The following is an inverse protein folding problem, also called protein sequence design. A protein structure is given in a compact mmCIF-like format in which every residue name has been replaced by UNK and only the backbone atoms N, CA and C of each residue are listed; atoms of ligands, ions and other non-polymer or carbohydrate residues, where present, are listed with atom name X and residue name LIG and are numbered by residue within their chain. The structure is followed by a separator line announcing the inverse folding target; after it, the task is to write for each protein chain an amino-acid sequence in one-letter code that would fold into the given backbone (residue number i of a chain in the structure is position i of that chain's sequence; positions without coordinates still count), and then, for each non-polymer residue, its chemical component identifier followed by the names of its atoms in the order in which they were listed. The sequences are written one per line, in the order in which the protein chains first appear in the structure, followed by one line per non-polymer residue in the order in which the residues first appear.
data_IF_015966470649
#
_entry.id   IF_015966470649
#
_cell.length_a   1.000
_cell.length_b   1.000
_cell.length_c   1.000
_cell.angle_alpha   90.00
_cell.angle_beta   90.00
_cell.angle_gamma   90.00
#
_symmetry.space_group_name_H-M   'P 1'
#
loop_
_entity.id
_entity.type
_entity.pdbx_description
1 polymer ?
#
# COMPACT_ATOMS: atom_id res chain seq x y z
N UNK A 1 -52.33 -11.90 23.74
CA UNK A 1 -53.18 -13.11 23.79
C UNK A 1 -53.58 -13.41 22.54
N UNK A 2 -53.15 -14.73 21.64
CA UNK A 2 -53.79 -15.48 20.15
C UNK A 2 -53.61 -14.59 19.02
N UNK A 3 -52.90 -14.43 18.18
CA UNK A 3 -52.52 -15.94 17.52
C UNK A 3 -53.04 -16.26 15.44
N UNK A 4 -52.57 -16.37 15.11
CA UNK A 4 -52.13 -16.99 13.39
C UNK A 4 -52.71 -15.36 11.83
N UNK A 5 -52.79 -16.10 11.15
CA UNK A 5 -51.59 -17.17 10.54
C UNK A 5 -51.22 -16.65 9.39
N UNK A 6 -50.29 -17.37 9.54
CA UNK A 6 -49.34 -17.64 8.22
C UNK A 6 -50.04 -18.20 7.04
N UNK A 7 -49.66 -17.86 5.59
CA UNK A 7 -50.26 -18.02 4.14
C UNK A 7 -49.47 -18.27 3.38
N UNK A 8 -48.50 -18.89 3.14
CA UNK A 8 -47.61 -19.24 1.75
C UNK A 8 -47.98 -19.14 0.60
N UNK A 9 -47.40 -18.65 -0.06
CA UNK A 9 -47.29 -19.02 -1.54
C UNK A 9 -46.35 -18.52 -2.59
N UNK A 10 -45.91 -19.87 -2.63
CA UNK A 10 -44.68 -20.00 -3.59
C UNK A 10 -44.97 -19.84 -5.36
N UNK A 11 -44.52 -19.32 -6.45
CA UNK A 11 -44.66 -19.83 -7.63
C UNK A 11 -43.47 -20.81 -7.83
N UNK A 12 -43.62 -22.44 -8.55
CA UNK A 12 -43.13 -23.29 -9.33
C UNK A 12 -41.92 -22.39 -10.55
N UNK A 13 -40.92 -23.29 -10.12
CA UNK A 13 -40.04 -22.87 -11.58
C UNK A 13 -39.68 -24.45 -11.71
N UNK A 14 -40.03 -24.71 -13.34
CA UNK A 14 -39.64 -25.63 -14.36
C UNK A 14 -38.03 -26.26 -13.68
N UNK A 15 -38.96 -27.82 -13.69
CA UNK A 15 -37.61 -28.75 -13.92
C UNK A 15 -36.54 -28.87 -15.32
N UNK A 16 -35.19 -28.37 -15.07
CA UNK A 16 -34.50 -29.02 -16.16
C UNK A 16 -33.64 -30.53 -15.52
N UNK A 17 -33.64 -31.11 -16.66
CA UNK A 17 -33.33 -32.39 -16.43
C UNK A 17 -31.57 -32.49 -16.99
N UNK A 18 -31.00 -32.52 -16.10
CA UNK A 18 -29.79 -33.31 -15.96
C UNK A 18 -29.47 -34.49 -16.40
N UNK A 19 -28.91 -34.56 -17.87
CA UNK A 19 -28.53 -35.70 -18.51
C UNK A 19 -26.98 -36.17 -18.03
N UNK A 20 -26.73 -37.05 -17.41
CA UNK A 20 -25.59 -37.69 -16.83
C UNK A 20 -24.80 -38.11 -18.14
N UNK A 21 -23.76 -38.11 -17.67
CA UNK A 21 -21.83 -38.09 -18.50
C UNK A 21 -22.20 -40.09 -18.89
N UNK A 22 -22.29 -40.26 -20.10
CA UNK A 22 -21.63 -41.62 -20.33
C UNK A 22 -20.36 -41.93 -20.13
N UNK A 23 -20.14 -43.13 -18.91
CA UNK A 23 -18.50 -43.38 -18.58
C UNK A 23 -18.29 -44.47 -20.17
N UNK A 24 -17.42 -43.51 -21.30
CA UNK A 24 -17.11 -44.46 -22.02
C UNK A 24 -15.86 -45.45 -21.73
N UNK A 25 -16.56 -47.15 -21.48
CA UNK A 25 -15.64 -48.56 -20.96
C UNK A 25 -14.84 -48.61 -22.47
N UNK A 26 -13.60 -48.72 -22.98
CA UNK A 26 -12.66 -48.72 -23.71
C UNK A 26 -12.12 -50.26 -23.34
N UNK A 27 -12.55 -51.23 -23.92
CA UNK A 27 -11.86 -52.61 -23.60
C UNK A 27 -11.32 -53.02 -25.21
N UNK A 28 -9.59 -52.63 -25.01
CA UNK A 28 -8.45 -53.01 -26.26
C UNK A 28 -8.04 -54.48 -25.80
N UNK A 29 -8.19 -55.30 -26.36
CA UNK A 29 -8.00 -56.92 -26.50
C UNK A 29 -6.19 -56.53 -26.56
N UNK A 30 -5.38 -57.85 -25.85
CA UNK A 30 -4.20 -57.84 -25.73
C UNK A 30 -3.27 -58.00 -27.40
N UNK A 31 -2.45 -57.73 -27.87
CA UNK A 31 -1.36 -58.16 -28.65
C UNK A 31 -0.10 -57.67 -27.99
N UNK A 32 0.97 -58.99 -27.89
CA UNK A 32 2.33 -58.98 -27.42
C UNK A 32 3.42 -58.76 -28.15
N UNK A 33 4.14 -57.43 -27.30
CA UNK A 33 4.92 -56.82 -28.39
C UNK A 33 6.22 -56.25 -27.18
N UNK A 34 7.18 -56.85 -26.69
CA UNK A 34 8.60 -56.28 -26.30
C UNK A 34 8.63 -55.08 -25.18
N UNK A 35 9.24 -55.86 -24.19
CA UNK A 35 9.45 -55.60 -22.65
C UNK A 35 10.59 -53.89 -23.57
N UNK A 36 9.99 -52.91 -23.47
CA UNK A 36 11.20 -52.08 -23.22
C UNK A 36 11.13 -51.27 -21.75
N UNK A 37 12.53 -51.55 -21.19
CA UNK A 37 12.77 -50.89 -20.34
C UNK A 37 12.41 -49.35 -19.96
N UNK A 38 11.60 -49.02 -19.87
CA UNK A 38 11.65 -47.50 -19.78
C UNK A 38 12.00 -47.03 -18.36
N UNK A 39 12.77 -46.56 -18.35
CA UNK A 39 13.79 -45.85 -17.49
C UNK A 39 12.69 -44.61 -16.70
N UNK A 40 12.03 -44.67 -15.82
CA UNK A 40 11.66 -43.30 -15.23
C UNK A 40 12.73 -42.68 -14.25
N UNK A 41 13.03 -41.91 -14.66
CA UNK A 41 14.05 -40.64 -14.15
C UNK A 41 12.89 -40.18 -13.16
N UNK A 42 13.46 -40.17 -12.16
CA UNK A 42 12.43 -40.11 -10.76
C UNK A 42 12.89 -38.24 -10.85
N UNK A 43 11.81 -37.36 -11.65
CA UNK A 43 12.27 -36.30 -11.09
C UNK A 43 12.14 -35.70 -9.73
N UNK A 44 13.25 -35.15 -9.18
CA UNK A 44 13.97 -34.94 -8.25
C UNK A 44 12.87 -33.57 -7.99
N UNK A 45 11.63 -33.72 -7.42
CA UNK A 45 10.95 -32.52 -6.64
C UNK A 45 11.50 -31.71 -6.01
N UNK A 46 12.15 -30.83 -6.52
CA UNK A 46 12.93 -29.38 -5.79
C UNK A 46 12.20 -29.64 -5.00
N UNK A 47 12.23 -29.41 -3.22
CA UNK A 47 11.38 -28.48 -2.13
C UNK A 47 11.74 -27.21 -2.26
N UNK A 48 10.99 -26.30 -1.96
CA UNK A 48 11.14 -25.21 -2.58
C UNK A 48 12.21 -24.31 -1.09
N UNK A 49 13.08 -24.05 -1.32
CA UNK A 49 14.08 -23.45 -1.02
C UNK A 49 13.83 -22.39 0.06
N UNK A 50 13.89 -22.21 1.34
CA UNK A 50 13.58 -21.42 2.11
C UNK A 50 14.61 -20.28 1.64
N UNK A 51 13.31 -19.28 1.60
CA UNK A 51 13.97 -17.81 0.68
C UNK A 51 14.83 -16.76 1.43
N UNK A 52 15.59 -17.43 0.96
CA UNK A 52 17.40 -16.60 1.34
C UNK A 52 16.77 -15.18 1.04
N UNK A 53 16.46 -14.39 2.43
CA UNK A 53 16.47 -13.01 1.97
C UNK A 53 17.57 -12.01 1.92
N UNK A 54 17.67 -11.60 1.04
CA UNK A 54 19.33 -10.84 0.18
C UNK A 54 19.93 -9.82 1.56
N UNK A 55 20.79 -9.85 2.09
CA UNK A 55 21.42 -8.99 2.74
C UNK A 55 20.85 -7.49 2.94
N UNK A 56 20.53 -6.96 1.40
CA UNK A 56 19.71 -5.51 1.22
C UNK A 56 18.47 -5.93 1.88
N UNK A 57 17.22 -6.69 2.07
CA UNK A 57 16.62 -6.77 3.04
C UNK A 57 16.15 -6.70 4.01
N UNK A 58 17.41 -7.35 4.84
CA UNK A 58 17.66 -7.39 6.06
C UNK A 58 18.02 -6.03 6.71
N UNK A 59 18.51 -4.98 5.98
CA UNK A 59 18.63 -3.78 6.23
C UNK A 59 17.59 -2.59 6.21
N UNK A 60 16.35 -2.82 5.23
CA UNK A 60 15.33 -1.84 4.93
C UNK A 60 14.75 -2.38 6.56
N UNK A 61 14.19 -1.49 6.87
CA UNK A 61 13.71 -1.45 8.06
C UNK A 61 12.18 -1.57 7.80
N UNK A 62 11.85 -0.81 9.07
CA UNK A 62 10.21 -1.99 8.86
C UNK A 62 9.31 -1.19 8.16
N UNK A 63 9.84 -0.28 7.11
CA UNK A 63 9.04 0.42 6.06
C UNK A 63 9.55 -0.65 4.71
N UNK A 64 10.30 -1.30 4.62
CA UNK A 64 11.39 -1.96 3.08
C UNK A 64 12.06 -1.09 2.35
N UNK A 65 11.91 -0.05 3.02
CA UNK A 65 12.75 1.47 2.11
C UNK A 65 14.32 1.02 2.41
N UNK A 66 14.77 0.65 0.72
CA UNK A 66 16.41 1.15 0.94
C UNK A 66 17.14 2.67 1.11
N UNK A 67 17.40 2.53 2.21
CA UNK A 67 18.16 3.88 2.62
C UNK A 67 19.97 3.47 2.82
N UNK A 68 20.39 2.98 2.07
CA UNK A 68 21.95 2.83 1.95
C UNK A 68 21.65 2.00 3.39
N UNK A 69 22.70 2.10 4.20
CA UNK A 69 23.11 1.62 5.11
C UNK A 69 22.94 1.46 6.35
N UNK A 70 21.56 2.60 6.52
CA UNK A 70 21.22 3.14 7.57
C UNK A 70 19.18 3.16 7.53
N UNK A 71 18.73 2.87 8.84
CA UNK A 71 17.40 2.78 8.88
C UNK A 71 17.05 4.11 8.58
N UNK A 72 15.40 3.97 7.80
CA UNK A 72 15.01 5.39 7.44
C UNK A 72 14.62 6.21 8.45
N UNK A 73 14.28 6.28 9.80
CA UNK A 73 13.81 6.76 10.86
C UNK A 73 15.27 6.90 11.65
N UNK A 74 16.47 6.55 11.16
CA UNK A 74 17.85 7.43 12.02
C UNK A 74 17.94 8.68 11.43
N UNK A 75 18.75 9.14 12.04
CA UNK A 75 19.22 10.57 11.50
C UNK A 75 20.61 10.87 10.51
N UNK A 76 21.25 9.30 10.38
CA UNK A 76 21.50 9.23 8.99
C UNK A 76 20.53 8.44 7.66
N UNK A 77 19.65 8.02 8.12
CA UNK A 77 18.95 8.11 7.22
C UNK A 77 17.72 8.83 6.95
N UNK A 78 17.51 9.85 7.47
CA UNK A 78 17.31 10.97 7.14
C UNK A 78 17.99 12.02 6.62
N UNK A 79 19.25 12.12 6.85
CA UNK A 79 20.19 12.89 5.83
C UNK A 79 20.37 12.41 4.53
N UNK A 80 20.39 10.66 4.35
CA UNK A 80 20.16 10.63 3.08
C UNK A 80 19.14 10.72 2.56
N UNK A 81 18.06 10.31 2.64
CA UNK A 81 16.85 10.91 2.36
C UNK A 81 16.36 12.39 1.71
N UNK A 82 16.70 13.19 2.64
CA UNK A 82 16.43 14.43 2.47
C UNK A 82 17.70 15.12 1.00
N UNK A 83 18.81 14.23 1.62
CA UNK A 83 19.68 14.48 -0.12
C UNK A 83 19.46 13.80 -1.09
N UNK A 84 18.36 12.93 -1.29
CA UNK A 84 17.84 11.96 -2.03
C UNK A 84 16.38 13.22 -2.91
N UNK A 85 15.75 13.17 -2.01
CA UNK A 85 14.44 14.25 -2.09
C UNK A 85 14.91 15.72 -2.61
N UNK A 86 16.07 16.51 -2.02
CA UNK A 86 16.67 17.31 -2.93
C UNK A 86 17.32 17.32 -4.04
N UNK A 87 17.92 15.97 -4.88
CA UNK A 87 18.69 15.84 -5.79
C UNK A 87 17.49 15.78 -7.14
N UNK A 88 15.96 14.81 -6.74
CA UNK A 88 15.02 14.56 -7.38
C UNK A 88 14.32 15.68 -7.55
N UNK A 89 14.61 17.03 -6.78
CA UNK A 89 13.90 18.23 -7.03
C UNK A 89 12.54 17.97 -6.78
N UNK A 90 12.42 17.76 -5.31
CA UNK A 90 10.59 17.55 -4.46
C UNK A 90 10.27 18.31 -4.10
N UNK A 91 9.47 19.06 -4.67
CA UNK A 91 9.27 20.77 -4.10
C UNK A 91 8.37 20.97 -2.71
N UNK A 92 8.29 21.85 -1.79
CA UNK A 92 7.21 21.87 -1.08
C UNK A 92 6.44 22.91 -1.54
N UNK A 93 5.42 22.45 -1.56
CA UNK A 93 3.90 23.36 -1.71
C UNK A 93 3.24 23.90 -0.81
N UNK A 94 2.73 25.51 -1.23
CA UNK A 94 2.13 26.27 0.16
C UNK A 94 0.17 25.41 -0.47
N UNK A 95 -0.35 25.57 0.26
CA UNK A 95 -1.71 25.74 0.14
C UNK A 95 -2.65 26.24 -1.26
N UNK A 96 -2.08 27.70 -1.46
CA UNK A 96 -2.57 28.00 -2.68
C UNK A 96 -2.05 27.93 -3.75
N UNK A 97 -0.82 27.10 -3.88
CA UNK A 97 0.10 26.38 -4.72
C UNK A 97 -1.03 25.38 -5.51
N UNK A 98 -2.01 24.36 -4.65
CA UNK A 98 -3.03 23.28 -4.95
C UNK A 98 -3.61 23.72 -6.16
N UNK A 99 -4.37 24.59 -6.12
CA UNK A 99 -5.15 25.26 -7.54
C UNK A 99 -4.38 25.04 -8.68
N UNK A 100 -3.21 25.41 -9.25
CA UNK A 100 -2.64 25.56 -10.15
C UNK A 100 -2.23 24.03 -10.51
N UNK A 101 -1.79 23.54 -9.53
CA UNK A 101 -1.09 21.99 -10.03
C UNK A 101 -2.28 21.39 -10.77
N UNK A 102 -3.84 21.74 -9.87
CA UNK A 102 -5.03 20.89 -9.77
C UNK A 102 -5.13 21.19 -11.74
N UNK A 103 -4.86 22.43 -11.82
CA UNK A 103 -4.96 22.79 -13.21
C UNK A 103 -4.20 22.27 -14.10
N UNK A 104 -2.86 21.42 -13.74
CA UNK A 104 -2.33 20.97 -14.69
C UNK A 104 -1.98 19.41 -14.59
N UNK A 105 -3.69 18.94 -13.91
CA UNK A 105 -3.66 17.72 -13.91
C UNK A 105 -3.22 17.09 -12.63
N UNK A 106 -2.53 17.02 -12.05
CA UNK A 106 -2.12 16.67 -10.63
C UNK A 106 -2.77 16.16 -9.70
N UNK A 107 -2.34 15.34 -8.93
CA UNK A 107 -3.18 13.72 -8.08
C UNK A 107 -2.64 14.37 -6.72
N UNK A 108 -3.67 14.54 -6.07
CA UNK A 108 -3.32 14.95 -5.21
C UNK A 108 -3.73 13.64 -3.69
N UNK A 109 -3.17 13.24 -3.30
CA UNK A 109 -2.77 12.09 -2.44
C UNK A 109 -2.85 12.41 -1.17
N UNK A 110 -3.85 12.28 -0.68
CA UNK A 110 -4.03 11.92 1.35
C UNK A 110 -3.21 10.36 1.53
N UNK A 111 -2.16 10.27 2.47
CA UNK A 111 -1.81 8.70 2.82
C UNK A 111 -1.82 8.96 3.79
N UNK A 112 -2.38 9.37 4.43
CA UNK A 112 -3.50 9.64 6.23
C UNK A 112 -3.53 8.06 6.51
N UNK A 113 -4.22 7.56 7.69
CA UNK A 113 -5.16 6.32 7.79
C UNK A 113 -6.12 6.80 6.80
N UNK A 114 -7.28 5.35 6.33
CA UNK A 114 -8.31 5.87 5.73
C UNK A 114 -9.35 6.03 6.69
N UNK A 115 -9.55 5.90 7.98
CA UNK A 115 -10.19 6.37 9.00
C UNK A 115 -10.24 8.21 9.01
N UNK A 116 -8.90 8.83 8.97
CA UNK A 116 -8.37 10.05 9.33
C UNK A 116 -9.24 10.92 8.12
N UNK A 117 -8.96 9.59 6.57
CA UNK A 117 -9.74 10.57 5.61
C UNK A 117 -10.76 10.60 5.53
N UNK A 118 -11.81 9.75 6.00
CA UNK A 118 -13.28 9.55 6.51
C UNK A 118 -13.49 10.48 7.12
N UNK A 119 -13.07 10.80 7.61
CA UNK A 119 -13.29 12.16 9.00
C UNK A 119 -13.38 13.12 8.68
N UNK A 120 -12.41 13.39 7.58
CA UNK A 120 -12.25 15.18 7.06
C UNK A 120 -11.06 15.05 5.69
N UNK A 121 -10.77 15.23 5.11
CA UNK A 121 -10.02 15.35 3.91
C UNK A 121 -9.56 16.77 3.30
N UNK A 122 -8.90 17.05 2.41
CA UNK A 122 -8.85 18.10 1.53
C UNK A 122 -9.61 18.02 0.45
N UNK A 123 -10.18 18.71 -0.42
CA UNK A 123 -10.90 18.74 -1.75
C UNK A 123 -10.55 18.02 -3.02
N UNK A 124 -10.78 17.24 -3.26
CA UNK A 124 -10.41 16.34 -4.57
C UNK A 124 -9.34 15.40 -4.32
N UNK A 125 -8.74 15.01 -2.83
CA UNK A 125 -7.81 14.53 -2.85
C UNK A 125 -8.10 12.87 -2.74
N UNK A 126 -7.34 12.26 -3.26
CA UNK A 126 -7.67 10.74 -3.36
C UNK A 126 -6.98 9.80 -2.19
N UNK A 127 -7.26 8.94 -1.28
CA UNK A 127 -6.68 8.25 -0.55
C UNK A 127 -5.79 7.16 -0.39
N UNK A 128 -4.64 6.47 -0.06
CA UNK A 128 -3.96 5.79 -0.87
C UNK A 128 -2.72 5.73 0.50
N UNK A 129 -3.55 5.06 1.64
CA UNK A 129 -2.93 4.59 2.95
C UNK A 129 -1.53 4.36 2.86
N UNK A 130 -0.34 5.53 3.18
CA UNK A 130 1.12 5.21 3.24
C UNK A 130 1.33 3.74 4.71
N UNK A 131 0.87 4.14 5.71
CA UNK A 131 0.47 3.14 6.97
C UNK A 131 -1.09 2.59 7.07
N UNK A 132 -1.16 1.62 7.58
CA UNK A 132 -2.31 0.93 7.46
C UNK A 132 -2.34 0.31 9.21
N UNK A 133 -4.23 0.07 9.83
CA UNK A 133 -3.84 -0.66 10.63
C UNK A 133 -3.01 -2.09 10.58
N UNK A 134 -2.57 -2.92 11.56
CA UNK A 134 -1.82 -4.21 11.72
C UNK A 134 -3.11 -5.36 11.04
N UNK A 135 -3.19 -6.04 9.74
CA UNK A 135 -4.41 -7.14 9.03
C UNK A 135 -4.05 -8.09 9.73
N UNK A 136 -2.58 -8.51 9.57
CA UNK A 136 -1.92 -10.29 10.12
C UNK A 136 -1.52 -10.45 11.21
N UNK A 137 -1.73 -11.93 10.96
CA UNK A 137 -1.14 -12.43 12.65
C UNK A 137 0.31 -13.57 12.65
N UNK A 138 1.28 -12.66 11.30
CA UNK A 138 2.69 -13.32 11.18
C UNK A 138 3.10 -13.00 12.41
N UNK A 139 4.37 -14.03 12.36
CA UNK A 139 5.17 -13.74 14.03
C UNK A 139 5.56 -12.45 14.14
N UNK A 140 6.09 -11.94 12.86
CA UNK A 140 6.25 -10.14 13.12
C UNK A 140 4.99 -9.37 13.42
N UNK A 141 4.24 -9.62 12.65
CA UNK A 141 2.97 -8.95 13.05
C UNK A 141 2.93 -9.06 14.59
N UNK A 142 2.44 -9.94 15.24
CA UNK A 142 2.57 -10.35 16.80
C UNK A 142 3.86 -9.65 17.48
N UNK A 143 4.47 -9.82 17.39
CA UNK A 143 5.93 -9.02 17.65
C UNK A 143 5.64 -7.68 17.66
N UNK A 144 5.18 -6.76 16.60
CA UNK A 144 4.64 -5.57 16.36
C UNK A 144 4.03 -5.16 17.28
N UNK A 145 2.64 -5.67 16.87
CA UNK A 145 1.39 -5.65 18.35
C UNK A 145 2.03 -5.45 19.26
N UNK A 146 2.69 -6.36 20.02
CA UNK A 146 3.21 -6.18 21.13
C UNK A 146 3.85 -4.91 21.54
N UNK A 147 5.12 -4.85 20.72
CA UNK A 147 5.87 -4.01 20.49
C UNK A 147 5.04 -2.39 21.02
N UNK A 148 4.13 -2.50 20.12
CA UNK A 148 2.75 -1.07 20.47
C UNK A 148 2.34 -1.18 21.63
N UNK A 149 1.88 -2.44 21.56
CA UNK A 149 1.00 -2.41 23.21
C UNK A 149 2.33 -2.16 24.70
N UNK A 150 3.57 -2.47 24.60
CA UNK A 150 4.42 -1.80 25.53
C UNK A 150 4.28 -0.30 25.56
N UNK A 151 4.00 0.71 24.55
CA UNK A 151 4.22 1.76 24.58
C UNK A 151 2.09 2.14 24.89
N UNK A 152 1.26 1.83 25.21
CA UNK A 152 0.31 1.90 25.25
C UNK A 152 -0.70 2.09 24.14
N UNK A 153 -0.27 1.75 23.21
CA UNK A 153 -0.91 1.93 21.66
C UNK A 153 -1.74 0.34 21.45
N UNK A 154 -3.36 0.20 21.44
CA UNK A 154 -3.96 -0.64 21.48
C UNK A 154 -3.75 -0.84 19.85
N UNK A 155 -3.80 -0.42 18.93
CA UNK A 155 -3.98 -0.30 17.40
C UNK A 155 -2.44 0.22 16.77
N UNK A 156 -1.70 -0.95 16.78
CA UNK A 156 -0.62 -0.57 15.99
C UNK A 156 -0.84 -0.27 14.67
N UNK A 157 0.30 0.42 13.71
CA UNK A 157 -0.17 0.66 12.39
C UNK A 157 1.44 -0.47 11.62
N UNK A 158 1.23 -0.45 10.64
CA UNK A 158 2.29 -1.62 9.55
C UNK A 158 2.34 -0.59 8.29
N UNK A 159 3.17 -0.75 7.63
CA UNK A 159 3.12 -0.15 6.52
C UNK A 159 2.59 -0.64 5.10
N UNK A 160 1.75 0.24 4.63
CA UNK A 160 0.58 -0.62 3.24
C UNK A 160 1.53 -0.93 2.21
N UNK A 161 1.73 -3.01 2.45
CA UNK A 161 2.26 -3.24 1.06
C UNK A 161 1.88 -3.04 -0.51
N UNK A 162 0.49 -2.14 -0.73
CA UNK A 162 -0.23 -1.90 -1.62
C UNK A 162 -0.10 -0.56 -2.02
N UNK A 163 0.84 0.26 -1.01
CA UNK A 163 0.65 1.71 -1.27
C UNK A 163 1.59 1.83 -2.79
N UNK A 164 2.25 1.69 -3.09
CA UNK A 164 3.30 1.58 -3.97
C UNK A 164 1.91 1.49 -5.57
N UNK A 165 1.30 0.38 -5.80
CA UNK A 165 0.59 -0.18 -6.76
C UNK A 165 -0.64 0.42 -6.61
N UNK A 166 -1.42 0.67 -5.47
CA UNK A 166 -2.39 2.05 -5.96
C UNK A 166 -1.77 3.22 -6.24
N UNK A 167 -0.96 3.94 -6.43
CA UNK A 167 -0.43 4.89 -6.40
C UNK A 167 -0.31 5.18 -8.09
N UNK A 168 0.16 3.59 -8.34
CA UNK A 168 0.78 3.56 -10.19
C UNK A 168 -0.32 3.26 -10.88
N UNK A 169 -1.75 2.90 -9.90
CA UNK A 169 -3.04 3.37 -10.64
C UNK A 169 -3.65 4.62 -10.79
N UNK A 170 -3.45 5.44 -10.01
CA UNK A 170 -4.19 6.72 -10.08
C UNK A 170 -2.92 7.77 -11.14
N UNK A 171 -1.76 7.26 -11.20
CA UNK A 171 -0.85 8.18 -11.81
C UNK A 171 -0.39 7.55 -13.09
N UNK A 172 -0.58 8.11 -14.17
CA UNK A 172 -1.00 7.87 -15.62
C UNK A 172 0.59 7.82 -16.20
N UNK A 173 1.56 8.79 -15.37
CA UNK A 173 2.71 8.54 -16.34
C UNK A 173 3.55 9.02 -14.55
N UNK A 174 4.15 7.99 -13.83
CA UNK A 174 5.37 8.77 -13.05
C UNK A 174 6.32 9.63 -13.27
N UNK A 175 7.04 9.40 -14.86
CA UNK A 175 7.90 10.40 -15.07
C UNK A 175 7.41 12.28 -15.15
N UNK A 176 5.79 12.30 -15.36
CA UNK A 176 5.47 13.67 -15.89
C UNK A 176 4.02 14.29 -15.34
N UNK A 177 3.35 12.85 -14.76
CA UNK A 177 2.59 13.41 -13.89
C UNK A 177 2.28 14.22 -12.60
N UNK A 178 1.94 15.63 -12.13
CA UNK A 178 2.45 15.94 -10.73
C UNK A 178 1.55 15.04 -10.14
N UNK A 179 2.52 14.66 -8.89
CA UNK A 179 1.83 14.38 -7.41
C UNK A 179 2.23 15.10 -5.90
N UNK A 180 1.11 15.24 -5.92
CA UNK A 180 0.84 16.02 -3.99
C UNK A 180 0.58 15.67 -3.26
N UNK A 181 1.64 14.87 -2.08
CA UNK A 181 1.34 14.46 -1.32
C UNK A 181 1.28 15.30 -0.18
N UNK A 182 0.71 14.61 0.90
CA UNK A 182 0.35 15.08 2.28
C UNK A 182 0.15 14.19 3.25
N UNK A 183 0.53 14.47 4.65
CA UNK A 183 0.34 13.81 5.49
C UNK A 183 -0.63 14.39 6.40
N UNK A 184 -0.72 14.01 8.26
CA UNK A 184 -1.26 15.09 8.95
C UNK A 184 -0.59 16.33 9.33
N UNK A 185 1.08 15.92 9.05
CA UNK A 185 1.61 17.31 9.67
C UNK A 185 2.77 18.34 8.35
N UNK A 186 2.39 17.33 7.32
CA UNK A 186 3.23 17.85 6.27
C UNK A 186 4.78 17.83 6.76
N UNK A 187 5.56 18.19 5.51
CA UNK A 187 7.10 18.25 5.70
C UNK A 187 7.99 19.13 5.65
N UNK A 188 9.18 19.31 5.43
CA UNK A 188 9.98 20.19 5.11
C UNK A 188 11.26 19.60 4.91
N UNK A 189 12.04 20.82 3.17
CA UNK A 189 13.82 19.96 3.29
C UNK A 189 14.55 21.59 3.61
N UNK A 190 13.57 22.70 4.44
CA UNK A 190 14.42 23.76 4.85
C UNK A 190 14.63 23.43 6.29
N UNK A 191 16.07 23.60 6.94
CA UNK A 191 16.44 23.68 8.06
C UNK A 191 15.57 24.29 9.25
N UNK A 192 15.27 22.95 10.18
CA UNK A 192 14.58 23.85 11.28
C UNK A 192 15.76 24.02 12.56
N UNK A 193 15.51 24.12 13.60
CA UNK A 193 15.82 24.45 15.04
C UNK A 193 16.68 23.00 15.47
N UNK A 194 15.72 22.12 14.74
CA UNK A 194 15.95 20.68 15.44
C UNK A 194 17.07 19.41 14.68
N UNK A 195 16.57 19.78 13.23
CA UNK A 195 17.50 19.16 12.23
C UNK A 195 17.71 19.92 10.78
N UNK A 196 19.14 20.50 10.59
CA UNK A 196 19.27 21.36 9.51
C UNK A 196 19.08 20.29 8.42
N UNK A 197 18.58 19.12 7.88
CA UNK A 197 18.27 18.72 6.64
C UNK A 197 16.68 18.78 6.84
N UNK A 198 16.05 19.70 7.88
CA UNK A 198 14.59 19.64 7.87
C UNK A 198 13.86 18.63 8.51
N UNK A 199 12.04 18.87 8.47
CA UNK A 199 11.58 17.72 8.87
C UNK A 199 10.70 16.29 8.28
N UNK A 200 11.74 15.19 9.03
CA UNK A 200 11.22 14.22 8.19
C UNK A 200 9.56 13.78 8.80
N UNK A 201 8.88 13.40 7.59
CA UNK A 201 7.34 13.17 8.23
C UNK A 201 6.91 11.61 7.34
N UNK A 202 5.93 11.10 7.45
CA UNK A 202 5.33 10.34 6.41
C UNK A 202 5.42 10.53 5.34
N UNK A 203 4.99 11.90 4.83
CA UNK A 203 4.90 12.18 3.50
C UNK A 203 6.49 12.33 2.56
N UNK A 204 7.42 12.70 3.29
CA UNK A 204 8.90 12.44 2.95
C UNK A 204 9.17 11.42 3.04
N UNK A 205 8.73 10.22 3.72
CA UNK A 205 9.35 8.89 3.19
C UNK A 205 9.07 8.00 2.30
N UNK A 206 7.56 8.77 2.04
CA UNK A 206 6.69 8.30 0.91
C UNK A 206 7.19 8.95 -0.25
N UNK A 207 7.19 10.23 -0.72
CA UNK A 207 8.21 10.88 -1.53
C UNK A 207 9.33 9.86 -1.52
N UNK A 208 10.23 9.84 -0.68
CA UNK A 208 11.08 9.27 -1.28
C UNK A 208 11.25 7.90 -2.07
N UNK A 209 10.48 6.59 -1.07
CA UNK A 209 9.74 6.01 -1.75
C UNK A 209 9.37 6.12 -3.39
N UNK A 210 8.39 7.12 -3.83
CA UNK A 210 8.35 7.20 -4.84
C UNK A 210 9.67 7.62 -5.95
N UNK A 211 10.05 8.40 -5.41
CA UNK A 211 11.32 8.91 -6.17
C UNK A 211 11.98 7.71 -6.62
N UNK A 212 12.50 6.69 -5.56
CA UNK A 212 12.93 5.27 -5.97
C UNK A 212 12.04 4.75 -7.09
N UNK A 213 11.09 4.75 -7.10
CA UNK A 213 10.44 4.18 -7.67
C UNK A 213 9.84 4.56 -9.13
N UNK A 214 10.66 6.30 -9.08
CA UNK A 214 10.92 6.94 -11.05
C UNK A 214 9.81 7.69 -11.00
N UNK A 215 9.14 8.14 -9.52
CA UNK A 215 8.62 9.64 -9.94
C UNK A 215 9.08 10.91 -9.77
N UNK A 216 8.51 11.64 -10.93
CA UNK A 216 9.77 12.62 -10.89
C UNK A 216 9.05 13.84 -10.43
N UNK A 217 7.79 14.24 -10.92
CA UNK A 217 7.17 15.38 -10.55
C UNK A 217 6.17 15.23 -8.92
N UNK A 218 7.19 15.28 -8.09
CA UNK A 218 6.50 15.21 -6.62
C UNK A 218 6.93 16.69 -6.05
N UNK A 219 5.30 16.55 -5.33
CA UNK A 219 4.99 17.89 -4.37
C UNK A 219 4.76 17.10 -3.48
N UNK A 220 4.99 18.10 -2.27
CA UNK A 220 4.41 18.06 -0.46
C UNK A 220 4.07 19.16 -0.03
N UNK A 221 3.09 19.10 0.29
CA UNK A 221 2.18 20.08 1.03
C UNK A 221 2.55 20.30 2.67
N UNK A 222 3.26 21.66 2.35
CA UNK A 222 4.02 21.84 3.69
C UNK A 222 2.46 22.58 4.47
N UNK A 223 2.86 22.25 6.10
CA UNK A 223 1.84 21.86 6.83
C UNK A 223 0.67 20.63 6.92
N UNK A 224 0.46 20.18 5.91
CA UNK A 224 -0.46 19.18 5.75
C UNK A 224 -1.56 19.04 6.40
N UNK A 225 -2.32 18.31 6.47
CA UNK A 225 -4.20 18.13 7.30
C UNK A 225 -3.91 19.35 8.38
N UNK A 226 -3.20 19.08 9.47
CA UNK A 226 -3.22 20.56 10.69
C UNK A 226 -3.23 21.65 9.99
N UNK A 227 -2.28 22.10 9.27
CA UNK A 227 -1.79 23.15 9.10
C UNK A 227 -3.34 23.81 7.99
N UNK A 228 -3.81 22.71 7.33
CA UNK A 228 -4.94 23.30 6.72
C UNK A 228 -5.75 23.57 7.19
N UNK A 229 -6.17 22.41 8.45
CA UNK A 229 -7.96 22.89 8.91
C UNK A 229 -7.14 23.73 10.22
N UNK A 230 -6.11 24.17 10.50
CA UNK A 230 -5.55 24.99 11.53
C UNK A 230 -5.98 26.68 10.69
N UNK A 231 -6.32 26.88 9.45
CA UNK A 231 -6.83 27.88 8.64
C UNK A 231 -8.10 27.69 8.57
N UNK A 232 -8.82 26.88 8.83
CA UNK A 232 -10.24 27.19 8.26
C UNK A 232 -10.47 27.05 6.99
N UNK A 233 -9.29 26.29 6.32
CA UNK A 233 -9.95 25.91 4.61
C UNK A 233 -10.80 24.93 5.01
N UNK A 234 -11.69 24.61 3.17
CA UNK A 234 -12.19 23.60 3.21
C UNK A 234 -12.24 22.08 3.14
N UNK A 235 -13.06 21.03 3.58
CA UNK A 235 -12.34 19.92 3.89
C UNK A 235 -13.64 18.83 3.14
N UNK A 236 -13.61 18.01 2.73
CA UNK A 236 -14.71 17.32 2.06
C UNK A 236 -14.51 15.87 3.44
N UNK A 237 -15.98 15.37 3.56
CA UNK A 237 -16.36 14.78 4.71
C UNK A 237 -17.43 13.99 3.93
N UNK A 238 -17.10 12.24 4.02
CA UNK A 238 -17.99 11.32 3.31
C UNK A 238 -19.48 11.33 4.30
N UNK A 239 -20.45 11.38 3.50
CA UNK A 239 -22.24 11.28 3.97
C UNK A 239 -22.25 10.00 4.21
#
# INVERSE_FOLDING_TARGET
MQLRGYVDTAPSHATRHATRPRVCTLRHRSAAGRATTISVLAQQQQDPQPLTQTSSQLRSGPTGLNVGQHRPTSPAGWAEMAAALRQANVRMVAPQELSWLSEKGAVLLDIRPAENYQEGHLPGAVNVPFYQPIQGWTPWQVARRMGYALFGIAHGTEVNPNFMADVSKLVADPASTPVVLYCSLGGSLEPTNNDKNGQQTRSMVAAYGLTQAGFKALHILKGGYFDWIANDREIEIFE
#
